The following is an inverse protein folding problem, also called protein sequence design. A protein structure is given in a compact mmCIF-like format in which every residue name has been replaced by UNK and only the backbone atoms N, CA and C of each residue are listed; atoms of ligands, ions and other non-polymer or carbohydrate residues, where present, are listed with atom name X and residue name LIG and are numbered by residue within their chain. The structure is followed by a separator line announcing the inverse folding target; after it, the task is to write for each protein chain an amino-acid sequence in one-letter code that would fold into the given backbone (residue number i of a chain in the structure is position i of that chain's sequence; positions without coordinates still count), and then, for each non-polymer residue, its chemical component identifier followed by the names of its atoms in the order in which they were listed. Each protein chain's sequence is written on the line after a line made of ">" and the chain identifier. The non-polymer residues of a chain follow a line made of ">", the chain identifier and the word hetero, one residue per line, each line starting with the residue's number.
data_IF_602900229557
#
_entry.id   IF_602900229557
#
_cell.length_a   1.000
_cell.length_b   1.000
_cell.length_c   1.000
_cell.angle_alpha   90.00
_cell.angle_beta   90.00
_cell.angle_gamma   90.00
#
_symmetry.space_group_name_H-M   'P 1'
#
loop_
_entity.id
_entity.type
_entity.pdbx_description
1 polymer ?
#
# COMPACT_ATOMS: atom_id res chain seq x y z
N UNK A 1 -2.35 19.29 -3.29
CA UNK A 1 -1.46 17.89 -3.16
C UNK A 1 -2.55 17.43 -2.29
N UNK A 2 -2.79 16.58 -2.40
CA UNK A 2 -3.19 15.39 -1.31
C UNK A 2 -1.96 14.51 -0.65
N UNK A 3 -1.35 15.30 0.92
CA UNK A 3 -0.34 14.37 1.20
C UNK A 3 -1.25 12.78 1.94
N UNK A 4 -0.62 11.88 1.23
CA UNK A 4 -1.13 10.26 1.67
C UNK A 4 0.21 10.38 3.43
N UNK A 5 -0.72 10.20 4.55
CA UNK A 5 -0.21 10.33 5.19
C UNK A 5 0.21 8.41 5.81
N UNK A 6 -0.98 7.89 5.81
CA UNK A 6 -1.30 6.29 6.15
C UNK A 6 -1.91 5.83 4.88
N UNK A 7 -1.78 4.54 4.22
CA UNK A 7 -2.44 3.98 3.22
C UNK A 7 -3.55 2.70 4.25
N UNK A 8 -4.90 3.36 4.52
CA UNK A 8 -5.82 2.60 5.64
C UNK A 8 -6.38 2.16 4.40
N UNK A 9 -7.20 0.80 5.37
CA UNK A 9 -8.21 0.19 4.94
C UNK A 9 -8.84 1.25 3.67
N UNK A 10 -9.51 2.51 3.86
CA UNK A 10 -10.23 3.35 2.95
C UNK A 10 -9.50 3.93 1.55
N UNK A 11 -8.29 3.66 1.29
CA UNK A 11 -7.43 3.06 0.13
C UNK A 11 -7.62 2.35 -0.70
N UNK A 12 -7.67 1.18 -0.05
CA UNK A 12 -8.05 -0.59 -0.59
C UNK A 12 -9.55 -0.90 -0.84
N UNK A 13 -10.87 0.49 -0.53
CA UNK A 13 -12.29 0.49 -0.99
C UNK A 13 -12.69 -0.91 0.10
N UNK A 14 -13.67 -0.79 0.14
CA UNK A 14 -15.03 -1.84 0.53
C UNK A 14 -14.04 -3.18 0.89
N UNK A 15 -14.04 -3.41 2.30
CA UNK A 15 -13.34 -4.95 2.63
C UNK A 15 -14.66 -5.74 2.20
N UNK A 16 -14.95 -6.24 1.36
CA UNK A 16 -15.16 -7.41 0.41
C UNK A 16 -14.87 -8.67 1.27
N UNK A 17 -15.47 -9.60 0.76
CA UNK A 17 -14.52 -11.10 0.71
C UNK A 17 -14.06 -11.15 -0.37
N UNK A 18 -13.73 -10.45 -1.24
CA UNK A 18 -13.06 -10.34 -2.29
C UNK A 18 -11.46 -9.63 -2.22
N UNK A 19 -10.48 -9.92 -2.18
CA UNK A 19 -9.49 -9.15 -2.03
C UNK A 19 -9.07 -8.01 -3.32
N UNK A 20 -8.25 -6.55 -2.09
CA UNK A 20 -8.33 -5.90 -3.52
C UNK A 20 -6.95 -6.41 -3.85
N UNK A 21 -6.74 -5.58 -4.98
CA UNK A 21 -5.59 -5.61 -6.07
C UNK A 21 -4.80 -6.95 -6.32
N UNK A 22 -5.97 -7.66 -6.96
CA UNK A 22 -5.95 -9.63 -7.35
C UNK A 22 -4.51 -9.76 -8.32
N UNK A 23 -4.42 -8.66 -9.00
CA UNK A 23 -3.56 -8.70 -10.37
C UNK A 23 -2.23 -7.99 -10.18
N UNK A 24 -1.92 -7.62 -8.95
CA UNK A 24 -1.23 -6.58 -8.65
C UNK A 24 0.22 -7.08 -8.39
N UNK A 25 1.05 -7.31 -9.34
CA UNK A 25 2.49 -7.77 -9.42
C UNK A 25 3.81 -7.19 -8.74
N UNK A 26 3.37 -5.93 -9.16
CA UNK A 26 4.78 -4.60 -9.24
C UNK A 26 4.28 -3.73 -8.06
N UNK A 27 4.26 -2.87 -6.90
CA UNK A 27 3.97 -2.11 -6.20
C UNK A 27 5.30 -1.27 -5.96
N UNK A 28 5.22 0.27 -6.17
CA UNK A 28 6.08 1.18 -6.23
C UNK A 28 5.72 2.27 -5.55
N UNK A 29 5.84 2.61 -4.32
CA UNK A 29 5.88 3.70 -3.57
C UNK A 29 7.67 4.90 -3.63
N UNK A 30 7.09 5.48 -4.77
CA UNK A 30 8.51 6.67 -4.88
C UNK A 30 7.98 8.06 -4.58
N UNK A 31 8.82 8.53 -3.71
CA UNK A 31 8.46 10.06 -3.63
C UNK A 31 7.56 10.16 -2.41
N UNK A 32 7.37 9.88 -1.55
CA UNK A 32 6.38 9.60 -0.46
C UNK A 32 6.70 10.10 0.68
N UNK A 33 7.31 11.27 1.18
CA UNK A 33 7.88 11.57 2.22
C UNK A 33 7.05 11.98 3.52
N UNK A 34 5.85 11.48 3.25
CA UNK A 34 4.81 11.95 4.41
C UNK A 34 4.18 10.63 4.80
N UNK A 35 4.48 9.61 3.99
CA UNK A 35 3.59 8.19 3.91
C UNK A 35 4.64 7.49 5.43
N UNK A 36 3.90 7.41 6.47
CA UNK A 36 4.56 7.13 7.86
C UNK A 36 4.04 5.64 8.29
N UNK A 37 2.48 5.03 7.61
CA UNK A 37 2.01 3.76 8.02
C UNK A 37 1.47 3.25 6.46
N UNK A 38 1.92 1.72 6.17
CA UNK A 38 1.82 0.86 5.24
C UNK A 38 0.84 -0.14 5.85
N UNK A 39 -0.27 -0.07 6.26
CA UNK A 39 -1.38 -0.37 6.56
C UNK A 39 -1.91 -1.93 5.88
N UNK A 40 -1.25 -3.25 5.78
CA UNK A 40 -1.72 -4.22 4.42
C UNK A 40 -2.29 -4.91 5.39
N UNK A 41 -3.45 -5.04 4.95
CA UNK A 41 -4.59 -6.04 5.44
C UNK A 41 -4.50 -7.51 5.53
N UNK A 42 -3.93 -8.29 6.37
CA UNK A 42 -3.74 -8.99 6.95
C UNK A 42 -3.47 -10.48 5.56
N UNK A 43 -2.42 -10.63 4.65
CA UNK A 43 -2.41 -11.45 3.57
C UNK A 43 -3.22 -11.55 2.70
N UNK A 44 -4.60 -10.91 2.50
CA UNK A 44 -5.57 -10.77 1.03
C UNK A 44 -5.01 -9.44 0.74
N UNK A 45 -4.62 -8.53 1.03
CA UNK A 45 -5.06 -7.64 0.11
C UNK A 45 -4.21 -7.63 -1.16
N UNK A 46 -2.70 -8.08 -1.40
CA UNK A 46 -1.80 -8.63 -2.66
C UNK A 46 -1.31 -9.77 -2.61
N UNK A 47 -2.55 -10.26 -3.05
CA UNK A 47 -2.01 -12.04 -3.25
C UNK A 47 -1.00 -12.22 -4.33
N UNK A 48 -0.41 -11.81 -5.30
CA UNK A 48 0.24 -11.75 -6.84
C UNK A 48 1.48 -10.72 -6.34
N UNK A 49 1.44 -10.07 -5.28
CA UNK A 49 2.51 -9.06 -5.55
C UNK A 49 3.92 -10.05 -4.89
N UNK A 50 4.97 -9.54 -5.69
CA UNK A 50 6.38 -10.09 -6.32
C UNK A 50 7.31 -9.02 -5.93
N UNK A 51 6.96 -8.11 -6.57
CA UNK A 51 7.99 -6.86 -6.31
C UNK A 51 7.41 -5.67 -5.42
N UNK A 52 7.99 -5.28 -4.68
CA UNK A 52 7.64 -4.28 -3.93
C UNK A 52 8.61 -3.23 -3.50
N UNK A 53 8.96 -1.93 -4.35
CA UNK A 53 9.79 -0.85 -4.14
C UNK A 53 9.25 0.46 -3.54
N UNK A 54 10.07 0.65 -2.42
CA UNK A 54 10.28 1.71 -1.65
C UNK A 54 11.59 2.69 -2.25
N UNK A 55 11.02 3.73 -2.61
CA UNK A 55 12.01 4.65 -2.99
C UNK A 55 11.90 5.98 -2.67
N UNK A 56 12.58 6.83 -1.70
CA UNK A 56 12.77 8.32 -1.63
C UNK A 56 11.20 8.54 -0.51
N UNK A 57 10.76 7.55 0.38
CA UNK A 57 10.15 7.38 1.56
C UNK A 57 10.36 7.20 2.97
N UNK A 58 11.32 8.39 3.66
CA UNK A 58 11.69 8.46 4.85
C UNK A 58 11.13 8.03 6.06
N UNK A 59 9.66 8.15 6.19
CA UNK A 59 8.76 8.12 6.92
C UNK A 59 8.34 7.11 7.33
N UNK A 60 8.35 5.73 6.38
CA UNK A 60 7.62 4.60 5.60
C UNK A 60 8.13 3.79 6.62
N UNK A 61 6.98 3.59 8.05
CA UNK A 61 7.37 2.33 9.17
C UNK A 61 6.86 1.39 8.88
N UNK A 62 7.74 0.03 8.39
CA UNK A 62 6.87 -1.21 8.59
C UNK A 62 7.12 -2.15 9.54
#
# INVERSE_FOLDING_TARGET
>A
MHRILQLTQEFYGSVSSVPPFRALTNLVFKQMPELIEWHVLENESFPQLKHLDIINCPKLIG
#
